data_IF_846059790837
#
_entry.id   IF_846059790837
#
_cell.length_a   1.000
_cell.length_b   1.000
_cell.length_c   1.000
_cell.angle_alpha   90.00
_cell.angle_beta   90.00
_cell.angle_gamma   90.00
#
_symmetry.space_group_name_H-M   'P 1'
#
loop_
_entity.id
_entity.type
_entity.pdbx_description
1 polymer ?
#
# COMPACT_ATOMS: atom_id res chain seq x y z
N UNK A 1 -9.67 22.91 6.63
CA UNK A 1 -10.37 24.19 6.91
C UNK A 1 -10.98 24.63 6.07
N UNK A 2 -12.35 25.82 6.66
CA UNK A 2 -12.78 26.30 5.23
C UNK A 2 -11.76 27.84 4.69
N UNK A 3 -11.86 27.47 3.72
CA UNK A 3 -10.88 28.77 2.78
C UNK A 3 -11.43 29.86 3.77
N UNK A 4 -11.32 30.87 4.21
CA UNK A 4 -11.78 32.35 3.95
C UNK A 4 -11.25 32.89 2.77
N UNK A 5 -11.54 34.03 2.50
CA UNK A 5 -11.68 34.58 1.61
C UNK A 5 -10.14 35.39 0.58
N UNK A 6 -9.53 35.43 1.46
CA UNK A 6 -7.82 35.72 1.50
C UNK A 6 -6.84 34.60 1.32
N UNK A 7 -7.50 33.18 1.77
CA UNK A 7 -6.35 32.16 1.44
C UNK A 7 -6.48 31.44 0.07
N UNK A 8 -5.80 31.39 -0.81
CA UNK A 8 -6.00 30.60 -2.29
C UNK A 8 -5.75 29.09 -1.50
N UNK A 9 -7.02 28.50 -2.38
CA UNK A 9 -7.29 26.84 -1.94
C UNK A 9 -6.50 26.36 -2.09
N UNK A 10 -5.69 25.66 -1.30
CA UNK A 10 -5.03 24.19 -1.20
C UNK A 10 -5.32 23.32 -1.37
N UNK A 11 -5.00 22.53 -3.18
CA UNK A 11 -5.48 21.29 -3.38
C UNK A 11 -5.57 20.42 -2.47
N UNK A 12 -6.77 19.84 -2.37
CA UNK A 12 -7.58 19.09 -1.67
C UNK A 12 -8.58 18.22 -2.63
N UNK A 13 -8.90 16.83 -2.25
CA UNK A 13 -9.09 16.17 -3.51
C UNK A 13 -10.30 15.96 -2.96
N UNK A 14 -10.77 15.57 -2.14
CA UNK A 14 -12.65 14.91 -1.24
C UNK A 14 -12.41 15.43 0.13
N UNK A 15 -14.15 15.84 0.01
CA UNK A 15 -14.84 16.15 1.01
C UNK A 15 -15.60 15.67 1.91
N UNK A 16 -15.34 15.82 3.39
CA UNK A 16 -16.13 14.98 4.34
C UNK A 16 -17.52 15.45 3.79
N UNK A 17 -18.28 14.59 5.06
CA UNK A 17 -19.90 14.96 4.95
C UNK A 17 -19.81 16.19 5.76
N UNK A 18 -19.02 16.38 7.06
CA UNK A 18 -19.10 17.86 7.65
C UNK A 18 -18.77 19.28 6.77
N UNK A 19 -18.59 18.79 5.53
CA UNK A 19 -18.56 20.13 4.50
C UNK A 19 -16.48 20.74 4.82
N UNK A 20 -16.15 19.90 5.19
CA UNK A 20 -14.79 19.87 5.29
C UNK A 20 -13.51 19.33 4.50
N UNK A 21 -12.49 19.94 3.70
CA UNK A 21 -11.55 19.46 2.55
C UNK A 21 -10.71 18.82 3.34
N UNK A 22 -10.34 17.23 3.00
CA UNK A 22 -8.72 16.67 3.84
C UNK A 22 -7.98 16.22 2.55
N UNK A 23 -6.77 16.35 3.25
CA UNK A 23 -5.80 16.02 2.32
C UNK A 23 -5.70 14.60 1.37
N UNK A 24 -5.36 14.44 0.70
CA UNK A 24 -5.49 12.92 -0.52
C UNK A 24 -4.89 11.90 1.01
N UNK A 25 -3.89 12.49 1.30
CA UNK A 25 -3.24 11.39 1.57
C UNK A 25 -3.86 10.70 3.32
N UNK A 26 -5.25 11.03 3.46
CA UNK A 26 -6.09 10.54 4.35
C UNK A 26 -6.95 9.34 3.51
N UNK A 27 -7.31 10.13 2.35
CA UNK A 27 -7.89 8.54 1.19
C UNK A 27 -6.99 7.43 1.32
N UNK A 28 -5.47 7.96 0.88
CA UNK A 28 -4.37 7.03 0.86
C UNK A 28 -4.52 5.74 1.54
N UNK A 29 -4.51 6.58 3.43
CA UNK A 29 -4.48 5.77 4.09
C UNK A 29 -5.55 5.12 4.76
N UNK A 30 -6.93 5.51 4.05
CA UNK A 30 -7.91 4.73 4.37
C UNK A 30 -7.88 3.38 3.52
N UNK A 31 -7.75 3.85 1.96
CA UNK A 31 -7.71 2.79 1.17
C UNK A 31 -6.63 1.81 1.59
N UNK A 32 -5.18 2.13 2.10
CA UNK A 32 -4.68 1.15 2.63
C UNK A 32 -5.11 0.26 4.16
N UNK A 33 -5.80 0.72 4.43
CA UNK A 33 -6.92 0.18 5.71
C UNK A 33 -7.33 -0.72 5.44
N UNK A 34 -8.44 -0.41 4.02
CA UNK A 34 -9.14 -1.36 3.62
C UNK A 34 -8.43 -2.17 3.47
N UNK A 35 -7.38 -1.94 2.59
CA UNK A 35 -6.65 -3.16 1.70
C UNK A 35 -6.17 -4.22 2.46
N UNK A 36 -5.62 -3.82 3.96
CA UNK A 36 -4.82 -4.63 5.08
C UNK A 36 -6.31 -5.39 5.35
N UNK A 37 -7.39 -4.84 5.78
CA UNK A 37 -8.63 -5.29 6.19
C UNK A 37 -8.84 -6.62 5.50
N UNK A 38 -9.40 -6.51 4.37
CA UNK A 38 -9.78 -7.30 2.99
C UNK A 38 -8.83 -8.55 2.62
N UNK A 39 -7.51 -7.82 2.09
CA UNK A 39 -6.36 -9.59 2.34
C UNK A 39 -5.14 -9.22 2.71
N UNK A 40 -5.28 -8.62 4.18
CA UNK A 40 -4.19 -8.64 5.12
C UNK A 40 -2.85 -7.79 4.92
N UNK A 41 -3.20 -7.40 3.44
CA UNK A 41 -1.91 -6.83 3.10
C UNK A 41 -2.24 -5.68 2.50
N UNK A 42 -1.61 -4.76 2.33
CA UNK A 42 -1.54 -3.03 2.01
C UNK A 42 -1.60 -2.55 0.25
N UNK A 43 -1.38 -4.43 -0.54
CA UNK A 43 -1.00 -4.04 -1.74
C UNK A 43 -1.73 -3.63 -2.90
N UNK A 44 -3.80 -3.93 -2.57
CA UNK A 44 -4.77 -3.67 -3.24
C UNK A 44 -5.31 -2.78 -3.60
N UNK A 45 -4.37 -1.46 -3.49
CA UNK A 45 -4.76 -0.14 -3.45
C UNK A 45 -5.89 0.27 -4.67
N UNK A 46 -5.73 -0.10 -5.99
CA UNK A 46 -6.25 0.26 -6.72
C UNK A 46 -7.15 -0.61 -7.55
N UNK A 47 -7.40 -1.71 -6.46
CA UNK A 47 -8.92 -2.45 -6.67
C UNK A 47 -10.35 -1.81 -6.41
N UNK A 48 -10.56 -0.81 -7.51
CA UNK A 48 -11.69 -0.10 -7.64
C UNK A 48 -13.28 -0.86 -7.59
N UNK A 49 -12.99 -2.20 -6.99
CA UNK A 49 -14.17 -2.78 -7.03
C UNK A 49 -14.53 -3.31 -5.32
N UNK A 50 -13.36 -3.30 -4.81
CA UNK A 50 -13.72 -3.88 -3.35
C UNK A 50 -12.24 -2.58 -2.49
N UNK A 51 -11.61 -1.45 -3.19
CA UNK A 51 -10.63 -0.82 -2.62
C UNK A 51 -11.05 0.82 -3.05
N UNK A 52 -12.12 1.49 -2.66
CA UNK A 52 -13.07 2.63 -2.74
C UNK A 52 -13.20 3.12 -1.64
N UNK A 53 -13.14 4.53 -1.43
CA UNK A 53 -13.64 5.38 -0.68
C UNK A 53 -15.83 5.77 -0.89
N UNK A 54 -16.46 5.51 -0.08
CA UNK A 54 -17.46 5.05 -0.41
C UNK A 54 -18.18 6.22 0.71
N UNK A 55 -19.42 6.63 0.45
CA UNK A 55 -20.46 7.57 1.55
C UNK A 55 -19.62 9.05 1.50
N UNK A 56 -19.43 9.57 0.47
CA UNK A 56 -18.19 10.85 0.95
C UNK A 56 -19.62 11.58 0.22
N UNK A 57 -19.22 13.19 0.23
CA UNK A 57 -20.40 14.05 0.56
C UNK A 57 -20.01 14.68 -0.49
N UNK A 58 -20.88 14.84 -1.79
CA UNK A 58 -21.00 14.99 -3.32
C UNK A 58 -21.03 16.37 -2.84
N UNK A 59 -20.72 17.53 -3.52
CA UNK A 59 -21.11 18.91 -3.94
C UNK A 59 -20.97 19.56 -5.62
N UNK A 60 -21.35 20.45 -5.64
CA UNK A 60 -21.44 21.02 -7.01
C UNK A 60 -20.15 21.73 -7.64
N UNK A 61 -19.41 21.10 -8.99
CA UNK A 61 -18.75 21.73 -9.50
C UNK A 61 -18.92 22.36 -10.37
N UNK A 62 -18.04 23.19 -11.40
CA UNK A 62 -18.44 24.10 -12.45
C UNK A 62 -19.20 23.26 -13.14
N UNK A 63 -19.90 23.89 -14.31
CA UNK A 63 -20.38 23.73 -15.37
C UNK A 63 -21.27 22.64 -15.33
N UNK A 64 -22.46 22.84 -14.16
CA UNK A 64 -23.31 21.72 -13.73
C UNK A 64 -22.94 20.63 -13.17
N UNK A 65 -21.14 20.09 -13.06
CA UNK A 65 -20.73 19.16 -12.36
C UNK A 65 -21.19 18.82 -10.95
N UNK A 66 -20.50 17.77 -10.41
CA UNK A 66 -21.36 17.19 -9.04
C UNK A 66 -19.84 16.11 -8.72
N UNK A 67 -19.29 16.10 -7.62
CA UNK A 67 -18.15 15.36 -7.45
C UNK A 67 -17.80 15.17 -6.02
N UNK A 68 -17.21 13.84 -4.92
CA UNK A 68 -17.09 14.26 -4.00
C UNK A 68 -15.40 14.71 -3.79
N UNK A 69 -15.01 14.83 -5.19
CA UNK A 69 -13.56 15.84 -5.37
C UNK A 69 -13.58 16.85 -5.71
N UNK A 70 -12.52 17.58 -5.37
CA UNK A 70 -12.92 19.23 -5.38
C UNK A 70 -12.56 19.69 -7.05
N UNK A 71 -11.90 18.62 -7.48
CA UNK A 71 -12.09 18.27 -9.13
C UNK A 71 -12.44 17.05 -9.31
N UNK A 72 -12.82 16.84 -11.37
CA UNK A 72 -12.84 15.94 -11.54
C UNK A 72 -11.76 15.91 -13.00
N UNK A 73 -10.83 14.80 -12.20
CA UNK A 73 -9.56 14.73 -13.15
C UNK A 73 -9.79 13.92 -14.51
N UNK A 74 -9.63 14.70 -16.02
CA UNK A 74 -9.63 13.67 -16.99
C UNK A 74 -8.61 12.81 -17.51
N UNK A 75 -9.17 11.29 -18.23
CA UNK A 75 -8.07 10.05 -17.90
C UNK A 75 -6.84 10.87 -18.72
N UNK A 76 -6.72 12.09 -19.55
CA UNK A 76 -5.39 12.56 -19.63
C UNK A 76 -4.22 13.14 -19.03
N UNK A 77 -5.05 14.05 -18.08
CA UNK A 77 -4.74 14.36 -16.45
C UNK A 77 -4.17 13.34 -15.62
N UNK A 78 -4.92 12.11 -15.66
CA UNK A 78 -4.62 11.18 -14.73
C UNK A 78 -3.37 10.83 -15.23
N UNK A 79 -3.05 10.65 -16.45
CA UNK A 79 -1.98 9.97 -16.93
C UNK A 79 -0.84 10.74 -16.76
N UNK A 80 -0.65 11.51 -16.92
CA UNK A 80 0.37 12.99 -16.62
C UNK A 80 0.89 13.00 -15.21
N UNK A 81 -0.21 12.62 -14.66
CA UNK A 81 0.12 13.16 -12.56
C UNK A 81 0.97 11.56 -12.65
N UNK A 82 0.14 10.50 -13.10
CA UNK A 82 0.65 9.19 -12.74
C UNK A 82 2.10 8.98 -13.20
N UNK A 83 2.98 9.81 -14.55
CA UNK A 83 4.04 9.46 -15.69
C UNK A 83 4.89 10.40 -14.76
N UNK A 84 4.14 11.90 -14.09
CA UNK A 84 5.36 12.33 -13.14
C UNK A 84 5.38 12.11 -11.65
N UNK A 85 5.00 10.69 -11.53
CA UNK A 85 5.20 10.29 -10.19
C UNK A 85 3.87 10.43 -8.90
N UNK A 86 3.23 10.89 -9.60
CA UNK A 86 2.17 11.38 -8.51
C UNK A 86 0.87 10.26 -8.30
N UNK A 87 0.38 9.72 -7.70
CA UNK A 87 -0.60 8.91 -7.12
C UNK A 87 -2.29 10.03 -7.08
N UNK A 88 -2.85 9.97 -7.81
CA UNK A 88 -4.12 10.71 -7.86
C UNK A 88 -5.23 9.82 -7.26
N UNK A 89 -6.04 10.70 -6.53
CA UNK A 89 -7.13 10.18 -5.84
C UNK A 89 -8.46 10.77 -7.04
N UNK A 90 -9.54 10.13 -7.42
CA UNK A 90 -9.93 10.36 -8.45
C UNK A 90 -11.29 10.15 -7.93
N UNK A 91 -12.28 11.29 -7.92
CA UNK A 91 -13.64 11.20 -7.60
C UNK A 91 -14.78 10.64 -9.26
N UNK A 92 -15.44 10.17 -8.95
CA UNK A 92 -16.42 9.43 -9.96
C UNK A 92 -17.51 10.75 -9.99
N UNK A 93 -18.03 11.10 -11.46
CA UNK A 93 -19.14 12.05 -11.38
C UNK A 93 -20.19 11.92 -10.98
N UNK A 94 -20.78 12.65 -10.10
CA UNK A 94 -22.27 12.89 -9.88
C UNK A 94 -22.05 11.40 -8.90
N UNK A 95 -21.74 11.28 -8.01
CA UNK A 95 -20.59 9.50 -7.19
C UNK A 95 -20.12 10.20 -6.03
N UNK A 96 -20.45 9.64 -4.68
CA UNK A 96 -19.89 9.54 -3.53
C UNK A 96 -18.80 8.87 -3.48
N UNK A 97 -18.36 8.74 -4.04
CA UNK A 97 -17.08 7.81 -4.70
C UNK A 97 -15.71 8.40 -4.97
N UNK A 98 -14.78 7.85 -4.21
CA UNK A 98 -13.52 8.69 -4.80
C UNK A 98 -12.33 7.11 -4.44
N UNK A 99 -11.49 6.89 -5.58
CA UNK A 99 -10.46 5.85 -5.30
C UNK A 99 -8.98 6.31 -6.27
N UNK A 100 -8.11 5.54 -6.27
CA UNK A 100 -6.71 5.22 -6.90
C UNK A 100 -6.91 4.65 -7.76
N UNK A 101 -6.89 4.80 -9.01
CA UNK A 101 -7.03 4.61 -10.41
C UNK A 101 -5.50 3.66 -10.34
N UNK A 102 -4.54 4.45 -10.34
CA UNK A 102 -3.38 3.86 -10.54
C UNK A 102 -2.36 4.72 -9.35
N UNK A 103 -1.21 3.32 -8.61
CA UNK A 103 -0.56 4.24 -7.76
C UNK A 103 0.99 4.06 -8.03
N UNK A 104 2.03 4.75 -7.86
CA UNK A 104 2.99 5.00 -8.20
C UNK A 104 3.64 6.23 -7.22
N UNK A 105 4.79 5.53 -7.09
CA UNK A 105 6.41 6.15 -6.13
C UNK A 105 6.73 7.49 -7.11
N UNK A 106 7.31 8.12 -6.34
CA UNK A 106 8.42 9.01 -7.00
C UNK A 106 9.70 8.33 -7.89
N UNK A 107 9.91 7.48 -7.78
CA UNK A 107 10.61 6.57 -8.71
C UNK A 107 10.28 6.16 -9.75
N UNK A 108 9.05 6.21 -9.93
CA UNK A 108 8.61 5.69 -11.14
C UNK A 108 7.69 4.48 -11.29
N UNK A 109 8.05 3.85 -10.21
CA UNK A 109 7.30 2.08 -9.93
C UNK A 109 6.40 2.25 -9.03
N UNK A 110 5.39 1.01 -9.23
CA UNK A 110 4.44 0.75 -8.38
C UNK A 110 4.24 1.10 -6.70
N UNK A 111 3.36 1.24 -6.03
CA UNK A 111 3.59 1.28 -4.45
C UNK A 111 3.32 -0.11 -4.01
N UNK A 112 2.60 -1.17 -4.69
CA UNK A 112 2.31 -2.41 -3.78
C UNK A 112 3.69 -2.98 -3.82
N UNK A 113 4.62 -3.19 -4.57
CA UNK A 113 5.46 -4.00 -4.03
C UNK A 113 6.23 -3.40 -2.58
N UNK A 114 6.50 -2.36 -2.76
CA UNK A 114 7.14 -1.46 -1.69
C UNK A 114 6.45 -1.75 -0.47
N UNK A 115 4.99 -1.77 -0.92
CA UNK A 115 4.08 -1.47 0.60
C UNK A 115 4.24 -3.48 1.25
N UNK A 116 4.31 -4.23 0.12
CA UNK A 116 4.50 -5.66 0.55
C UNK A 116 5.52 -6.08 0.97
N UNK A 117 7.06 -5.80 0.41
CA UNK A 117 8.28 -5.57 1.16
C UNK A 117 8.28 -5.17 2.16
N UNK A 118 7.35 -3.76 2.84
CA UNK A 118 7.37 -3.16 4.31
C UNK A 118 7.03 -4.15 5.15
N UNK A 119 5.54 -4.61 4.30
CA UNK A 119 4.86 -5.50 5.30
C UNK A 119 5.43 -7.33 6.05
N UNK A 120 6.09 -7.55 4.83
CA UNK A 120 7.22 -8.85 5.23
C UNK A 120 8.25 -8.53 6.39
N UNK A 121 8.66 -7.38 5.69
CA UNK A 121 9.76 -7.21 6.90
C UNK A 121 9.01 -6.21 8.34
N UNK A 122 7.68 -6.27 8.65
CA UNK A 122 7.33 -5.64 9.49
C UNK A 122 7.02 -7.30 10.19
N UNK A 123 6.75 -8.11 9.43
CA UNK A 123 6.47 -9.52 9.99
C UNK A 123 7.92 -10.13 10.61
N UNK A 124 8.68 -9.76 9.95
CA UNK A 124 10.37 -10.21 10.25
C UNK A 124 10.72 -9.39 11.33
N UNK A 125 11.10 -8.32 12.07
CA UNK A 125 11.07 -7.65 13.14
C UNK A 125 9.81 -8.09 14.32
N UNK A 126 8.88 -8.63 14.07
CA UNK A 126 8.36 -8.88 15.04
C UNK A 126 8.21 -10.46 15.40
N UNK A 127 8.65 -10.92 14.50
CA UNK A 127 9.43 -12.71 14.71
C UNK A 127 10.36 -12.45 15.75
N UNK A 128 11.34 -11.36 15.37
CA UNK A 128 12.80 -11.30 16.48
C UNK A 128 12.71 -10.85 17.44
N UNK A 129 11.19 -9.85 17.79
CA UNK A 129 10.93 -9.40 19.01
C UNK A 129 9.94 -10.15 19.87
N UNK A 130 9.46 -11.31 19.11
CA UNK A 130 9.09 -12.81 19.90
C UNK A 130 10.09 -13.60 20.16
N UNK A 131 11.07 -13.94 20.03
CA UNK A 131 12.03 -14.50 20.63
C UNK A 131 12.63 -14.58 22.05
N UNK A 132 12.46 -15.53 22.97
CA UNK A 132 12.85 -15.41 24.13
C UNK A 132 13.95 -14.73 24.62
N UNK A 133 15.02 -14.98 23.79
CA UNK A 133 16.85 -14.21 23.95
C UNK A 133 16.90 -13.70 22.09
N UNK A 134 17.27 -12.39 22.46
CA UNK A 134 17.26 -12.03 20.48
C UNK A 134 18.83 -12.38 20.06
N UNK A 135 19.66 -13.46 20.73
CA UNK A 135 20.73 -14.33 20.49
C UNK A 135 20.34 -15.73 20.24
N UNK A 136 19.38 -16.22 20.17
CA UNK A 136 18.72 -17.24 19.64
C UNK A 136 18.42 -17.27 18.03
N UNK A 137 19.07 -17.74 17.12
CA UNK A 137 18.96 -17.67 15.70
C UNK A 137 17.87 -18.57 15.81
N UNK A 138 17.42 -18.49 15.09
CA UNK A 138 16.53 -19.14 14.21
C UNK A 138 16.99 -19.84 12.86
N UNK A 139 16.08 -21.36 12.54
CA UNK A 139 16.87 -22.19 11.62
C UNK A 139 16.10 -21.58 10.27
N UNK A 140 17.00 -21.95 9.01
CA UNK A 140 16.31 -21.43 8.09
C UNK A 140 15.01 -21.95 7.74
N UNK A 141 14.70 -23.19 8.68
CA UNK A 141 13.18 -24.15 8.26
C UNK A 141 12.45 -23.20 9.43
N UNK A 142 13.07 -23.35 10.38
CA UNK A 142 11.97 -21.87 11.57
C UNK A 142 11.44 -20.43 10.55
N UNK A 143 12.21 -20.26 10.00
CA UNK A 143 12.06 -18.72 9.36
C UNK A 143 10.94 -18.66 8.60
N UNK A 144 11.38 -19.76 7.37
CA UNK A 144 10.13 -20.30 6.52
C UNK A 144 8.98 -20.73 6.85
N UNK A 145 8.84 -21.52 7.51
CA UNK A 145 7.77 -21.78 8.06
C UNK A 145 6.83 -20.36 8.92
N UNK A 146 7.58 -19.53 9.77
CA UNK A 146 6.88 -18.73 10.13
C UNK A 146 6.73 -17.61 9.04
N UNK A 147 7.37 -17.16 7.79
CA UNK A 147 6.77 -16.46 6.81
C UNK A 147 5.60 -17.40 5.72
N UNK A 148 6.06 -18.53 6.04
CA UNK A 148 4.59 -19.64 5.21
C UNK A 148 2.87 -19.30 6.07
N UNK A 149 3.04 -19.18 7.16
CA UNK A 149 2.15 -18.77 8.18
C UNK A 149 1.32 -17.92 8.21
N UNK A 150 2.36 -16.67 7.60
CA UNK A 150 2.02 -15.28 7.42
C UNK A 150 1.10 -15.10 6.52
N UNK A 151 1.19 -15.65 5.32
CA UNK A 151 0.53 -15.69 4.31
C UNK A 151 -0.49 -16.35 4.82
N UNK A 152 -0.98 -17.57 5.00
CA UNK A 152 -2.09 -18.75 5.35
C UNK A 152 -2.65 -17.88 6.12
N UNK A 153 -2.20 -17.13 7.28
CA UNK A 153 -3.04 -15.98 8.80
C UNK A 153 -3.79 -14.97 7.30
N UNK A 154 -3.59 -14.63 6.82
CA UNK A 154 -4.06 -13.69 5.69
C UNK A 154 -4.90 -14.27 4.52
N UNK A 155 -4.85 -15.49 4.56
CA UNK A 155 -6.21 -16.22 3.56
C UNK A 155 -5.69 -16.67 2.26
N UNK A 156 -3.76 -15.91 2.20
CA UNK A 156 -3.13 -16.61 0.74
C UNK A 156 -2.52 -17.94 0.98
N UNK A 157 -2.15 -18.37 -0.35
CA UNK A 157 -1.13 -19.53 -0.85
C UNK A 157 -0.20 -18.90 -0.54
N UNK A 158 0.65 -19.47 0.13
CA UNK A 158 1.85 -19.23 0.43
C UNK A 158 3.41 -19.49 -0.98
N UNK A 159 4.13 -18.81 -1.21
CA UNK A 159 5.14 -18.51 -2.56
C UNK A 159 5.38 -20.00 -2.47
N UNK A 160 5.43 -20.72 -3.80
CA UNK A 160 6.10 -22.10 -3.82
C UNK A 160 7.55 -21.97 -4.31
N UNK A 161 7.98 -20.55 -4.31
CA UNK A 161 8.99 -20.10 -4.66
C UNK A 161 9.82 -19.86 -3.61
N UNK A 162 9.22 -19.67 -2.13
CA UNK A 162 9.78 -19.09 -1.26
C UNK A 162 10.81 -20.13 -0.56
N UNK A 163 12.38 -18.96 -0.44
CA UNK A 163 13.65 -19.95 -0.19
C UNK A 163 14.05 -18.82 1.04
N UNK A 164 14.72 -19.48 2.25
CA UNK A 164 15.26 -18.85 3.15
C UNK A 164 16.58 -19.55 3.75
N UNK A 165 17.74 -18.83 3.25
CA UNK A 165 19.13 -19.33 3.41
C UNK A 165 20.17 -18.20 4.03
N UNK A 166 20.83 -18.98 5.19
CA UNK A 166 21.37 -18.57 6.27
C UNK A 166 22.56 -18.57 5.88
N UNK A 167 23.93 -17.04 5.50
CA UNK A 167 24.68 -16.71 5.12
C UNK A 167 25.05 -16.24 6.32
N UNK A 168 26.45 -17.09 6.84
CA UNK A 168 27.11 -16.96 7.82
C UNK A 168 28.19 -15.97 7.62
N UNK A 169 28.37 -14.90 8.17
CA UNK A 169 29.47 -14.12 8.10
C UNK A 169 30.69 -14.14 8.61
N UNK A 170 31.77 -13.66 8.74
CA UNK A 170 33.09 -13.97 8.80
C UNK A 170 33.16 -13.60 10.68
N UNK A 171 33.81 -14.27 11.48
CA UNK A 171 33.48 -14.56 12.51
C UNK A 171 33.45 -12.83 13.35
N UNK A 172 32.31 -12.68 13.74
CA UNK A 172 32.34 -10.80 14.45
C UNK A 172 31.44 -10.00 13.18
N UNK A 173 30.98 -11.11 11.84
CA UNK A 173 29.73 -10.06 11.33
C UNK A 173 28.69 -10.06 11.49
N UNK A 174 27.31 -9.84 11.99
CA UNK A 174 25.75 -9.88 11.90
C UNK A 174 25.53 -11.14 10.58
N UNK A 175 24.42 -12.14 11.58
CA UNK A 175 24.19 -13.10 10.38
C UNK A 175 22.87 -12.80 10.00
N UNK A 176 23.40 -13.02 8.48
CA UNK A 176 22.16 -12.35 7.27
C UNK A 176 21.14 -13.87 6.71
N UNK A 177 20.35 -13.38 7.04
CA UNK A 177 19.11 -13.88 5.95
C UNK A 177 18.65 -13.53 4.46
N UNK A 178 19.12 -14.45 3.57
CA UNK A 178 18.96 -14.45 2.47
C UNK A 178 17.23 -14.94 2.20
N UNK A 179 16.13 -14.23 1.69
CA UNK A 179 15.03 -14.43 1.30
C UNK A 179 14.82 -14.09 -0.02
N UNK A 180 13.71 -15.33 -0.51
CA UNK A 180 13.33 -15.11 -1.96
C UNK A 180 12.30 -15.37 -2.11
N UNK A 181 11.18 -14.81 -2.99
CA UNK A 181 10.08 -15.07 -2.82
C UNK A 181 9.53 -14.73 -3.88
N UNK A 182 8.38 -14.97 -4.76
CA UNK A 182 7.29 -14.39 -5.72
C UNK A 182 6.74 -14.05 -5.11
N UNK A 183 5.86 -12.65 -4.69
CA UNK A 183 4.27 -12.98 -4.16
C UNK A 183 3.25 -12.92 -4.94
N UNK A 184 2.50 -14.10 -4.16
CA UNK A 184 1.00 -14.31 -4.98
C UNK A 184 0.51 -13.44 -5.79
N UNK A 185 -0.31 -13.97 -6.69
CA UNK A 185 -1.00 -13.10 -7.63
C UNK A 185 -2.01 -12.71 -6.71
N UNK A 186 -2.49 -12.82 -6.25
CA UNK A 186 -3.43 -12.30 -5.41
C UNK A 186 -3.19 -11.04 -4.27
N UNK A 187 -1.75 -10.84 -4.20
CA UNK A 187 -1.62 -9.93 -3.53
C UNK A 187 -1.26 -9.11 -4.68
N UNK A 188 -0.37 -9.39 -5.51
CA UNK A 188 0.39 -8.26 -6.17
C UNK A 188 -0.30 -8.65 -7.86
N UNK A 189 -0.83 -7.55 -8.48
CA UNK A 189 -1.57 -7.99 -9.92
C UNK A 189 -0.29 -8.15 -10.74
N UNK A 190 0.86 -7.88 -10.64
CA UNK A 190 2.40 -7.73 -11.76
C UNK A 190 3.27 -8.57 -10.67
N UNK A 191 3.33 -10.18 -9.48
CA UNK A 191 3.95 -10.44 -9.08
C UNK A 191 5.61 -10.12 -9.61
N UNK A 192 6.34 -10.33 -9.58
CA UNK A 192 7.86 -10.29 -9.31
C UNK A 192 8.77 -10.56 -8.32
N UNK A 193 9.22 -11.64 -8.69
CA UNK A 193 10.40 -11.82 -7.44
C UNK A 193 11.26 -11.18 -6.81
N UNK A 194 11.45 -11.24 -5.37
CA UNK A 194 11.88 -9.99 -4.59
C UNK A 194 12.80 -11.27 -3.73
N UNK A 195 13.74 -10.44 -4.08
CA UNK A 195 15.25 -10.80 -3.08
C UNK A 195 15.94 -10.20 -2.78
N UNK A 196 16.20 -10.75 -1.13
CA UNK A 196 16.56 -9.04 0.13
C UNK A 196 17.70 -9.94 1.10
N UNK A 197 18.58 -9.07 1.62
CA UNK A 197 18.92 -9.70 2.92
C UNK A 197 18.32 -8.96 3.79
N UNK A 198 17.97 -9.87 5.36
CA UNK A 198 17.62 -9.35 6.38
C UNK A 198 18.91 -9.75 7.43
N UNK A 199 19.42 -8.77 8.27
CA UNK A 199 20.46 -8.99 9.23
C UNK A 199 19.64 -9.02 10.65
N UNK A 200 20.18 -10.48 10.74
CA UNK A 200 19.68 -10.19 12.35
C UNK A 200 20.20 -9.83 13.57
#
# INVERSE_FOLDING_TARGET
PMYGEDNPPQPTFFREETGLWIAPVWAFGSLAVQSVHQWGWSTRLTDTAQCRLEDLAVHPLREGEAASTEVLISEDRMVEFIRSGFTPVAGVRGRDTAFIPRETCLSGGPVAPQAFLNRLLGHLFRFRESLSDPEDLPSDATLEAFLVSRFSETGHDPPEDLTVRVESGDSGEPLRFRISLTPPASLLRSPRTVEFDWTW
#
